data_IF_786738838834
#
_entry.id   IF_786738838834
#
_cell.length_a   1.000
_cell.length_b   1.000
_cell.length_c   1.000
_cell.angle_alpha   90.00
_cell.angle_beta   90.00
_cell.angle_gamma   90.00
#
_symmetry.space_group_name_H-M   'P 1'
#
loop_
_entity.id
_entity.type
_entity.pdbx_description
1 polymer ?
#
# COMPACT_ATOMS: atom_id res chain seq x y z
N UNK A 1 11.54 -18.79 -8.95
CA UNK A 1 11.98 -17.30 -9.58
C UNK A 1 12.95 -17.06 -7.91
N UNK A 2 13.84 -16.91 -8.29
CA UNK A 2 15.36 -16.73 -7.25
C UNK A 2 14.46 -15.44 -5.89
N UNK A 3 14.87 -15.57 -4.58
CA UNK A 3 14.97 -14.87 -3.60
C UNK A 3 15.27 -13.55 -3.81
N UNK A 4 16.63 -13.01 -4.91
CA UNK A 4 16.63 -11.67 -5.46
C UNK A 4 15.56 -10.64 -5.97
N UNK A 5 15.06 -11.88 -6.92
CA UNK A 5 13.97 -11.05 -7.33
C UNK A 5 12.83 -10.44 -6.77
N UNK A 6 12.50 -11.89 -5.50
CA UNK A 6 11.55 -11.01 -4.49
C UNK A 6 11.74 -9.91 -4.06
N UNK A 7 12.85 -9.77 -3.62
CA UNK A 7 13.60 -8.81 -2.96
C UNK A 7 13.77 -7.43 -3.10
N UNK A 8 14.30 -7.47 -4.84
CA UNK A 8 14.05 -6.27 -5.79
C UNK A 8 12.58 -5.60 -6.10
N UNK A 9 11.73 -6.51 -6.02
CA UNK A 9 10.25 -6.09 -6.32
C UNK A 9 9.46 -6.00 -5.16
N UNK A 10 9.89 -5.78 -3.32
CA UNK A 10 9.69 -5.27 -2.24
C UNK A 10 10.85 -4.18 -2.46
N UNK A 11 11.90 -3.99 -2.50
CA UNK A 11 12.48 -2.71 -2.82
C UNK A 11 11.86 -1.51 -3.80
N UNK A 12 11.37 -1.83 -4.80
CA UNK A 12 10.79 -0.93 -5.74
C UNK A 12 9.57 -0.28 -5.59
N UNK A 13 8.46 -1.24 -4.75
CA UNK A 13 7.36 -0.67 -4.51
C UNK A 13 7.50 0.15 -3.51
N UNK A 14 8.50 -0.28 -2.36
CA UNK A 14 8.88 1.01 -1.15
C UNK A 14 9.36 2.04 -1.81
N UNK A 15 10.40 2.25 -2.75
CA UNK A 15 10.68 3.42 -3.08
C UNK A 15 9.61 4.20 -4.16
N UNK A 16 9.12 3.47 -4.79
CA UNK A 16 7.94 3.77 -5.37
C UNK A 16 6.88 4.89 -4.53
N UNK A 17 6.73 4.10 -3.16
CA UNK A 17 5.87 4.44 -2.16
C UNK A 17 6.07 6.13 -1.52
N UNK A 18 7.58 6.06 -1.16
CA UNK A 18 8.26 6.93 -0.77
C UNK A 18 8.35 7.99 -1.85
N UNK A 19 8.82 8.04 -2.62
CA UNK A 19 9.29 9.27 -4.04
C UNK A 19 8.02 9.37 -4.14
N UNK A 20 6.69 9.05 -4.51
CA UNK A 20 5.41 9.77 -4.87
C UNK A 20 4.48 10.04 -3.82
N UNK A 21 4.46 9.06 -3.20
CA UNK A 21 3.13 9.22 -1.98
C UNK A 21 3.74 9.95 -1.15
N UNK A 22 4.93 9.55 0.24
CA UNK A 22 5.16 10.10 1.02
C UNK A 22 6.17 11.67 0.52
N UNK A 23 6.77 12.14 -0.52
CA UNK A 23 7.16 12.95 -0.65
C UNK A 23 6.50 14.18 -0.64
N UNK A 24 4.77 14.02 -0.56
CA UNK A 24 3.91 15.38 -0.50
C UNK A 24 2.93 15.25 0.02
N UNK A 25 2.12 16.48 0.16
CA UNK A 25 1.31 16.08 1.48
C UNK A 25 0.06 14.98 1.41
N UNK A 26 -0.55 14.23 2.25
CA UNK A 26 -0.71 12.78 2.24
C UNK A 26 -2.14 12.53 3.09
N UNK A 27 -3.39 12.22 3.76
CA UNK A 27 -3.98 11.64 4.28
C UNK A 27 -3.58 10.51 4.90
N UNK A 28 -3.36 9.91 6.33
CA UNK A 28 -3.76 8.45 6.03
C UNK A 28 -5.31 7.98 6.59
N UNK A 29 -5.24 6.77 6.10
CA UNK A 29 -6.69 5.79 5.79
C UNK A 29 -6.16 4.53 6.30
N UNK A 30 -7.35 3.96 7.67
CA UNK A 30 -7.11 3.00 8.54
C UNK A 30 -7.64 1.82 8.05
N UNK A 31 -6.67 1.39 7.98
CA UNK A 31 -7.01 -0.30 7.21
C UNK A 31 -7.21 -1.26 8.05
N UNK A 32 -6.98 -2.90 7.56
CA UNK A 32 -7.57 -3.33 8.88
C UNK A 32 -6.75 -4.35 9.59
N UNK A 33 -5.38 -4.29 9.08
CA UNK A 33 -3.80 -4.58 10.06
C UNK A 33 -3.70 -5.85 9.96
N UNK A 34 -4.74 -6.50 9.01
CA UNK A 34 -4.02 -8.16 8.49
C UNK A 34 -4.14 -8.40 7.44
N UNK A 35 -3.52 -9.39 6.46
CA UNK A 35 -3.85 -10.19 5.29
C UNK A 35 -5.01 -10.74 4.91
N UNK A 36 -5.41 -10.00 4.17
CA UNK A 36 -7.51 -10.68 3.69
C UNK A 36 -6.99 -10.41 2.14
N UNK A 37 -8.39 -10.81 1.91
CA UNK A 37 -8.96 -10.55 0.45
C UNK A 37 -9.54 -9.67 0.63
N UNK A 38 -9.40 -8.56 -0.09
CA UNK A 38 -10.36 -7.41 -0.36
C UNK A 38 -10.79 -6.88 -1.54
N UNK A 39 -12.27 -6.68 -1.50
CA UNK A 39 -13.14 -6.57 -3.16
C UNK A 39 -13.57 -5.01 -3.30
N UNK A 40 -13.28 -4.69 -4.26
CA UNK A 40 -14.25 -3.35 -4.76
C UNK A 40 -15.67 -3.53 -4.46
N UNK A 41 -16.46 -3.14 -4.15
CA UNK A 41 -17.77 -2.98 -4.16
C UNK A 41 -18.28 -1.54 -4.79
N UNK A 42 -18.82 -2.21 -6.16
CA UNK A 42 -19.69 -0.74 -6.72
C UNK A 42 -21.35 -0.56 -5.62
N UNK A 43 -21.24 1.10 -5.45
CA UNK A 43 -22.44 1.50 -4.73
C UNK A 43 -22.61 2.81 -5.32
N UNK A 44 -24.51 2.93 -5.07
CA UNK A 44 -24.97 3.96 -5.55
C UNK A 44 -24.23 5.42 -5.57
N UNK A 45 -23.27 5.39 -4.53
CA UNK A 45 -23.07 6.85 -3.77
C UNK A 45 -21.43 6.35 -4.25
N UNK A 46 -20.96 5.56 -4.93
CA UNK A 46 -19.75 5.60 -5.45
C UNK A 46 -18.99 4.09 -4.99
N UNK A 47 -17.54 3.76 -4.49
CA UNK A 47 -16.54 3.08 -4.33
C UNK A 47 -16.86 2.54 -2.91
N UNK A 48 -16.91 1.22 -2.53
CA UNK A 48 -16.31 0.92 -1.29
C UNK A 48 -15.41 0.03 -1.44
N UNK A 49 -14.14 -0.71 0.02
CA UNK A 49 -13.58 -1.86 0.08
C UNK A 49 -14.02 -1.98 0.72
N UNK A 50 -14.42 -3.65 0.66
CA UNK A 50 -14.89 -4.32 1.66
C UNK A 50 -13.09 -5.58 2.35
N UNK A 51 -13.05 -4.88 3.11
CA UNK A 51 -11.34 -5.76 3.67
C UNK A 51 -12.28 -6.63 4.36
N UNK A 52 -12.29 -8.19 4.21
CA UNK A 52 -13.03 -8.75 5.63
C UNK A 52 -14.38 -8.47 6.28
N UNK A 53 -14.07 -7.78 7.19
CA UNK A 53 -15.42 -7.18 8.47
C UNK A 53 -15.77 -5.50 7.86
N UNK A 54 -14.39 -4.80 7.83
CA UNK A 54 -14.22 -3.49 7.49
C UNK A 54 -14.87 -2.99 6.13
N UNK A 55 -15.32 -1.92 5.98
CA UNK A 55 -15.83 -1.48 4.50
C UNK A 55 -14.91 -0.15 4.99
N UNK A 56 -14.29 0.20 3.55
CA UNK A 56 -13.78 1.66 3.35
C UNK A 56 -14.46 2.61 2.63
N UNK A 57 -15.36 3.20 2.24
CA UNK A 57 -15.47 4.30 1.49
C UNK A 57 -14.45 5.33 0.76
N UNK A 58 -14.65 5.32 -0.72
CA UNK A 58 -13.78 5.78 -1.88
C UNK A 58 -14.58 6.61 -2.58
N UNK A 59 -13.80 7.97 -2.84
CA UNK A 59 -14.53 8.86 -3.74
C UNK A 59 -14.59 8.32 -5.19
N UNK A 60 -13.63 7.46 -5.72
CA UNK A 60 -13.48 6.83 -6.82
C UNK A 60 -12.08 5.75 -7.17
N UNK A 61 -12.88 5.25 -7.82
CA UNK A 61 -12.56 3.36 -8.53
C UNK A 61 -10.76 3.25 -8.64
N UNK A 62 -9.73 4.68 -8.28
CA UNK A 62 -8.62 4.27 -8.94
C UNK A 62 -7.96 4.48 -7.01
N UNK A 63 -9.20 5.31 -6.38
CA UNK A 63 -8.37 5.41 -4.82
C UNK A 63 -9.14 4.03 -4.22
N UNK A 64 -10.03 3.62 -4.60
CA UNK A 64 -10.59 2.22 -4.55
C UNK A 64 -9.42 0.55 -4.49
N UNK A 65 -8.91 1.07 -5.90
CA UNK A 65 -7.83 0.06 -5.91
C UNK A 65 -6.86 -0.04 -5.33
N UNK A 66 -6.27 1.15 -5.43
CA UNK A 66 -5.11 1.57 -4.38
C UNK A 66 -4.83 1.18 -3.04
N UNK A 67 -6.76 1.38 -2.47
CA UNK A 67 -6.72 0.92 -1.03
C UNK A 67 -7.07 -1.09 -0.70
N UNK A 68 -7.67 -1.23 -2.01
CA UNK A 68 -7.16 -2.70 -2.12
C UNK A 68 -6.10 -3.02 -2.01
N UNK A 69 -4.92 -2.94 -3.27
CA UNK A 69 -3.86 -3.36 -2.72
C UNK A 69 -3.15 -3.79 -1.42
N UNK A 70 -3.07 -2.30 -0.70
CA UNK A 70 -2.40 -2.28 0.68
C UNK A 70 -3.23 -2.93 1.79
N UNK A 71 -5.24 -3.11 1.77
CA UNK A 71 -5.59 -3.94 2.37
C UNK A 71 -5.52 -5.47 2.28
N UNK A 72 -4.89 -6.22 1.07
CA UNK A 72 -4.76 -7.21 0.98
C UNK A 72 -3.33 -7.64 1.59
N UNK A 73 -2.20 -6.53 1.62
CA UNK A 73 -0.72 -7.35 2.31
C UNK A 73 -1.52 -6.76 3.92
N UNK A 74 -2.24 -6.32 4.06
CA UNK A 74 -3.08 -6.24 5.48
C UNK A 74 -1.81 -5.26 6.22
N UNK A 75 -1.63 -4.04 5.78
CA UNK A 75 -1.54 -2.85 6.32
C UNK A 75 -2.53 -2.07 7.39
N UNK A 76 -1.86 -1.75 8.23
CA UNK A 76 -3.27 -1.34 9.26
C UNK A 76 -3.32 -0.15 9.16
N UNK A 77 -2.63 0.90 8.33
CA UNK A 77 -2.44 2.07 7.94
C UNK A 77 -2.11 2.32 6.69
N UNK A 78 -2.39 3.20 5.74
CA UNK A 78 -1.88 3.79 4.89
C UNK A 78 -1.78 5.29 3.86
N UNK A 79 -1.06 5.55 3.38
CA UNK A 79 -1.03 7.23 3.02
C UNK A 79 -1.86 7.19 1.67
N UNK A 80 -2.48 8.00 1.60
CA UNK A 80 -3.63 8.61 -0.13
C UNK A 80 -2.78 10.16 0.37
N UNK A 81 -2.00 10.76 -1.28
CA UNK A 81 -1.69 11.70 -1.68
C UNK A 81 -2.65 12.55 -1.46
N UNK A 82 -2.99 14.05 -1.42
CA UNK A 82 -4.18 14.76 -1.67
C UNK A 82 -4.45 15.25 -2.72
N UNK A 83 -3.53 14.92 -3.48
CA UNK A 83 -3.44 15.15 -4.86
C UNK A 83 -3.83 13.87 -6.03
N UNK A 84 -5.06 13.58 -6.65
CA UNK A 84 -5.28 12.37 -7.05
C UNK A 84 -4.48 12.28 -8.36
N UNK A 85 -4.13 12.81 -8.81
CA UNK A 85 -3.24 12.79 -10.05
C UNK A 85 -1.89 11.73 -9.24
N UNK A 86 -1.14 11.63 -8.08
CA UNK A 86 -0.37 11.23 -7.85
C UNK A 86 -1.01 9.60 -7.75
N UNK A 87 -2.28 9.35 -7.33
CA UNK A 87 -2.56 7.98 -6.85
C UNK A 87 -2.45 7.46 -8.44
N UNK A 88 -3.60 8.01 -9.41
CA UNK A 88 -3.38 7.17 -10.64
C UNK A 88 -2.12 7.53 -11.30
N UNK A 89 -0.93 8.27 -10.98
CA UNK A 89 -0.14 7.70 -12.00
C UNK A 89 0.72 6.63 -11.31
N UNK A 90 0.20 5.94 -10.00
CA UNK A 90 1.39 5.05 -8.98
C UNK A 90 0.38 3.59 -9.66
N UNK A 91 -0.59 3.80 -9.65
CA UNK A 91 -1.67 2.60 -9.27
C UNK A 91 -1.36 1.74 -10.12
N UNK A 92 -1.32 1.42 -11.26
CA UNK A 92 -0.59 0.26 -12.07
C UNK A 92 0.82 -0.61 -12.30
N UNK A 93 1.61 0.47 -11.59
CA UNK A 93 3.12 0.01 -10.91
C UNK A 93 2.97 -0.75 -9.92
N UNK A 94 2.30 0.06 -8.74
CA UNK A 94 2.11 -0.79 -7.54
C UNK A 94 1.58 -2.49 -7.44
N UNK A 95 -0.06 -2.38 -8.72
CA UNK A 95 -0.78 -3.60 -8.31
C UNK A 95 0.53 -4.42 -9.45
N UNK A 96 1.18 -4.28 -10.64
CA UNK A 96 2.00 -5.16 -11.17
C UNK A 96 3.05 -5.76 -10.09
N UNK A 97 3.37 -4.65 -9.05
CA UNK A 97 5.27 -5.19 -8.46
C UNK A 97 4.14 -5.46 -7.50
N UNK A 98 2.80 -5.51 -6.79
CA UNK A 98 2.43 -6.66 -5.89
C UNK A 98 2.06 -7.59 -6.34
N UNK A 99 1.46 -8.05 -7.67
CA UNK A 99 1.67 -9.47 -8.28
C UNK A 99 2.12 -10.10 -9.02
N UNK A 100 3.42 -9.52 -8.88
CA UNK A 100 5.16 -10.12 -9.02
C UNK A 100 5.28 -10.51 -7.63
N UNK A 101 5.45 -9.67 -6.56
CA UNK A 101 5.53 -10.42 -5.33
C UNK A 101 5.12 -11.29 -4.76
N UNK A 102 3.40 -11.59 -5.25
CA UNK A 102 2.75 -12.50 -5.21
C UNK A 102 2.87 -13.86 -6.10
N UNK A 103 3.09 -13.85 -7.23
CA UNK A 103 3.74 -14.58 -7.84
C UNK A 103 4.99 -15.24 -7.40
N UNK A 104 6.11 -14.58 -6.39
CA UNK A 104 7.07 -14.86 -6.35
C UNK A 104 6.55 -16.02 -4.78
N UNK A 105 5.48 -15.71 -4.72
CA UNK A 105 5.29 -17.14 -3.52
C UNK A 105 4.66 -18.18 -4.04
N UNK A 106 4.33 -18.45 -4.79
CA UNK A 106 3.76 -19.00 -5.91
C UNK A 106 2.28 -19.50 -5.00
N UNK A 107 1.98 -20.29 -5.48
CA UNK A 107 0.43 -20.84 -4.54
C UNK A 107 0.71 -21.40 -3.08
N UNK A 108 1.78 -21.18 -2.48
CA UNK A 108 2.03 -21.24 -1.45
C UNK A 108 1.45 -20.05 -0.01
N UNK A 109 0.69 -20.66 0.94
CA UNK A 109 -0.04 -19.45 1.30
C UNK A 109 1.10 -19.02 2.74
N UNK A 110 1.68 -19.55 2.89
CA UNK A 110 2.77 -19.69 3.97
C UNK A 110 3.93 -18.97 3.64
N UNK A 111 4.32 -18.81 2.54
CA UNK A 111 4.97 -18.22 1.68
C UNK A 111 4.79 -16.65 1.46
N UNK A 112 3.79 -16.63 0.76
CA UNK A 112 3.36 -15.60 0.59
C UNK A 112 2.27 -14.65 1.86
N UNK A 113 2.42 -14.88 3.22
CA UNK A 113 1.88 -14.82 4.06
C UNK A 113 3.42 -14.29 4.84
N UNK A 114 4.74 -15.00 4.44
CA UNK A 114 6.21 -14.57 4.93
C UNK A 114 6.42 -13.26 4.30
N UNK A 115 6.26 -13.17 2.91
CA UNK A 115 6.88 -11.83 1.84
C UNK A 115 6.21 -10.63 2.43
N UNK A 116 4.52 -10.85 2.91
CA UNK A 116 4.12 -9.72 3.26
C UNK A 116 3.97 -9.33 4.42
N UNK A 117 4.59 -10.07 4.70
CA UNK A 117 4.87 -9.75 6.62
C UNK A 117 6.12 -8.47 6.50
N UNK A 118 7.36 -9.21 5.45
CA UNK A 118 8.53 -8.32 5.04
C UNK A 118 7.95 -7.20 4.13
N UNK A 119 7.01 -7.23 3.52
CA UNK A 119 6.58 -6.10 3.11
C UNK A 119 6.17 -4.90 3.66
N UNK A 120 4.92 -5.78 4.42
CA UNK A 120 4.78 -4.61 5.07
C UNK A 120 5.31 -3.86 6.49
N UNK A 121 6.26 -4.52 6.61
CA UNK A 121 7.75 -4.26 8.12
C UNK A 121 8.50 -2.62 7.08
N UNK A 122 8.98 -2.93 6.04
CA UNK A 122 9.41 -2.06 5.49
C UNK A 122 8.70 -0.89 5.08
N UNK A 123 7.19 -0.99 4.56
CA UNK A 123 6.52 0.04 4.29
C UNK A 123 6.26 0.63 6.02
N UNK A 124 5.95 0.38 6.64
CA UNK A 124 5.69 0.98 8.21
C UNK A 124 7.34 1.63 8.44
N UNK A 125 8.22 0.81 8.16
CA UNK A 125 9.50 1.74 8.53
C UNK A 125 9.61 3.03 8.02
N UNK A 126 9.84 2.86 6.52
CA UNK A 126 9.58 3.84 5.69
C UNK A 126 8.46 5.39 5.98
N UNK A 127 7.29 4.95 6.31
CA UNK A 127 6.36 5.69 6.50
C UNK A 127 6.82 6.40 8.07
N UNK A 128 7.57 5.74 9.17
CA UNK A 128 8.01 6.61 10.70
C UNK A 128 9.72 7.01 9.98
N UNK A 129 10.24 6.71 9.11
CA UNK A 129 10.99 7.78 8.74
C UNK A 129 10.85 8.78 8.05
N UNK A 130 10.20 8.48 7.25
CA UNK A 130 9.80 10.30 6.76
C UNK A 130 8.96 10.92 7.59
N UNK A 131 8.07 10.39 8.78
CA UNK A 131 7.45 11.38 9.45
C UNK A 131 9.01 11.95 10.55
N UNK A 132 9.86 10.80 11.10
CA UNK A 132 10.82 11.55 11.79
C UNK A 132 11.73 12.38 11.19
N UNK A 133 11.90 12.02 9.76
CA UNK A 133 12.32 13.13 8.72
C UNK A 133 12.46 14.22 8.79
N UNK A 134 10.57 14.49 8.94
CA UNK A 134 9.79 15.44 8.63
C UNK A 134 9.95 16.25 10.01
N UNK A 135 10.00 15.33 11.33
CA UNK A 135 10.10 16.08 12.70
C UNK A 135 11.27 16.72 12.94
N UNK A 136 12.84 16.21 12.47
CA UNK A 136 13.68 16.78 12.61
C UNK A 136 13.93 18.23 11.49
N UNK A 137 13.25 18.16 10.40
CA UNK A 137 13.73 19.16 9.62
C UNK A 137 12.55 20.51 10.13
N UNK A 138 11.87 20.21 10.82
CA UNK A 138 10.79 20.76 11.84
C UNK A 138 11.26 21.56 12.85
N UNK A 139 12.83 21.42 13.00
CA UNK A 139 13.11 22.75 14.00
C UNK A 139 13.10 24.25 13.16
N UNK A 140 12.22 24.75 13.17
CA UNK A 140 12.32 26.13 13.03
C UNK A 140 13.10 27.16 14.08
N UNK A 141 13.45 27.95 13.33
CA UNK A 141 13.88 29.42 14.11
C UNK A 141 13.44 29.83 14.92
#
# INVERSE_FOLDING_TARGET
>A
MSIAAEQDDIRRLVDLYVRRVLAGRHRQVALRGRKCQATIMHTLLGFEVKAGRKRITCPDRITARYLRGFAEIGLETVRIPYDPTITRGVISEVESLLEAIKGAAGSNPAACRRIYRKLRKQLQTAEQEQVTGILVTRRFP
#
